data_IF_187998394665
#
_entry.id   IF_187998394665
#
_cell.length_a   1.000
_cell.length_b   1.000
_cell.length_c   1.000
_cell.angle_alpha   90.00
_cell.angle_beta   90.00
_cell.angle_gamma   90.00
#
_symmetry.space_group_name_H-M   'P 1'
#
loop_
_entity.id
_entity.type
_entity.pdbx_description
1 polymer ?
#
# COMPACT_ATOMS: atom_id res chain seq x y z
N UNK A 1 -1.75 5.18 3.07
CA UNK A 1 -2.77 5.30 2.19
C UNK A 1 -2.52 5.66 1.07
N UNK A 2 -2.64 5.50 0.20
CA UNK A 2 -2.39 6.24 -1.33
C UNK A 2 -4.08 6.20 -2.01
N UNK A 3 -3.71 7.58 -2.61
CA UNK A 3 -5.42 7.54 -3.34
C UNK A 3 -5.11 8.85 -4.94
N UNK A 4 -5.60 8.02 -5.52
CA UNK A 4 -5.69 8.72 -6.73
C UNK A 4 -7.24 8.90 -7.53
N UNK A 5 -7.69 9.91 -7.63
CA UNK A 5 -9.19 10.79 -8.76
C UNK A 5 -8.71 9.89 -9.62
N UNK A 6 -9.94 9.02 -10.38
CA UNK A 6 -10.67 8.07 -10.87
C UNK A 6 -10.21 8.58 -12.00
N UNK A 7 -10.09 9.83 -12.57
CA UNK A 7 -10.19 10.11 -14.02
C UNK A 7 -8.17 9.94 -14.18
N UNK A 8 -7.40 9.78 -13.24
CA UNK A 8 -5.97 9.42 -13.58
C UNK A 8 -5.08 8.31 -12.91
N UNK A 9 -6.23 8.00 -12.84
CA UNK A 9 -5.93 5.93 -12.19
C UNK A 9 -5.23 5.40 -14.28
N UNK A 10 -4.79 4.35 -13.64
CA UNK A 10 -4.40 4.02 -14.89
C UNK A 10 -2.39 4.86 -15.33
N UNK A 11 -2.90 5.95 -15.03
CA UNK A 11 -1.53 7.19 -15.53
C UNK A 11 -0.18 6.49 -15.19
N UNK A 12 -0.04 5.65 -13.96
CA UNK A 12 1.18 5.87 -13.19
C UNK A 12 1.86 6.46 -11.97
N UNK A 13 0.35 7.34 -11.73
CA UNK A 13 0.78 8.76 -10.80
C UNK A 13 0.98 8.41 -9.55
N UNK A 14 0.03 6.97 -9.18
CA UNK A 14 0.32 5.78 -7.71
C UNK A 14 1.63 5.91 -7.99
N UNK A 15 2.14 5.44 -9.16
CA UNK A 15 3.97 4.87 -8.31
C UNK A 15 4.72 6.12 -8.73
N UNK A 16 4.89 7.31 -8.95
CA UNK A 16 5.42 8.22 -8.97
C UNK A 16 5.52 8.87 -7.41
N UNK A 17 4.19 8.90 -7.17
CA UNK A 17 4.20 9.20 -5.83
C UNK A 17 4.71 8.59 -4.86
N UNK A 18 4.48 7.01 -4.96
CA UNK A 18 5.67 6.49 -3.74
C UNK A 18 6.56 6.63 -4.09
N UNK A 19 7.43 6.50 -5.09
CA UNK A 19 8.65 6.84 -5.34
C UNK A 19 9.16 8.50 -4.60
N UNK A 20 8.69 9.50 -4.99
CA UNK A 20 8.94 10.82 -4.25
C UNK A 20 8.53 10.32 -2.77
N UNK A 21 7.58 9.49 -1.79
CA UNK A 21 7.77 9.35 -0.49
C UNK A 21 8.66 8.04 -0.12
N UNK A 22 9.00 7.22 -0.82
CA UNK A 22 10.26 6.56 -0.62
C UNK A 22 11.83 7.38 -0.59
N UNK A 23 11.96 7.92 -1.34
CA UNK A 23 13.07 8.82 -1.50
C UNK A 23 13.05 9.83 -0.24
N UNK A 24 12.07 10.65 0.21
CA UNK A 24 11.95 11.35 1.32
C UNK A 24 12.24 10.61 2.43
N UNK A 25 11.58 9.04 2.62
CA UNK A 25 11.45 8.66 3.54
C UNK A 25 12.94 7.87 4.06
N UNK A 26 13.84 7.60 2.53
CA UNK A 26 15.24 7.21 2.60
C UNK A 26 16.05 8.41 3.26
N UNK A 27 15.72 9.73 2.69
CA UNK A 27 16.56 10.61 3.38
C UNK A 27 16.42 11.00 4.61
N UNK A 28 15.41 10.77 5.46
CA UNK A 28 15.15 10.88 6.67
C UNK A 28 15.41 9.02 7.54
N UNK A 29 16.36 8.70 6.92
CA UNK A 29 16.61 7.76 8.13
C UNK A 29 15.33 6.60 8.26
N UNK A 30 14.13 6.64 7.23
CA UNK A 30 13.74 5.59 7.54
C UNK A 30 13.81 4.15 6.54
N UNK A 31 13.59 3.26 7.19
CA UNK A 31 14.31 2.12 6.82
C UNK A 31 12.85 1.11 6.35
N UNK A 32 11.78 1.36 6.12
CA UNK A 32 10.54 0.72 6.27
C UNK A 32 9.24 1.41 5.29
N UNK A 33 8.72 0.79 4.94
CA UNK A 33 7.32 1.57 4.48
C UNK A 33 6.06 0.51 5.12
N UNK A 34 5.15 0.57 5.65
CA UNK A 34 4.15 -0.55 5.92
C UNK A 34 2.73 0.76 5.56
N UNK A 35 2.01 -0.69 5.14
CA UNK A 35 0.32 -0.26 4.80
C UNK A 35 -0.56 -1.31 5.53
N UNK A 36 -1.58 -0.54 5.47
CA UNK A 36 -3.06 -1.66 5.17
C UNK A 36 -3.99 -1.63 4.32
N UNK A 37 -4.29 -2.55 4.07
CA UNK A 37 -5.15 -3.19 2.73
C UNK A 37 -6.47 -4.00 2.81
N UNK A 38 -7.46 -3.37 3.21
CA UNK A 38 -8.67 -4.47 2.51
C UNK A 38 -8.26 -5.96 1.72
N UNK A 39 -8.61 -6.56 1.86
CA UNK A 39 -8.05 -8.03 1.32
C UNK A 39 -9.03 -8.09 0.09
N UNK A 40 -9.94 -7.90 -0.07
CA UNK A 40 -11.35 -7.49 -1.38
C UNK A 40 -10.60 -6.55 -2.48
N UNK A 41 -9.17 -5.39 -1.67
CA UNK A 41 -8.47 -4.48 -2.63
C UNK A 41 -7.46 -4.87 -3.68
N UNK A 42 -8.07 -6.30 -4.42
CA UNK A 42 -6.63 -6.77 -4.45
C UNK A 42 -5.85 -6.37 -6.38
N UNK A 43 -6.52 -4.91 -6.77
CA UNK A 43 -5.93 -4.13 -7.57
C UNK A 43 -4.63 -3.39 -6.80
N UNK A 44 -5.04 -2.76 -5.31
CA UNK A 44 -4.30 -1.78 -4.68
C UNK A 44 -2.99 -3.22 -3.93
N UNK A 45 -3.53 -4.48 -3.95
CA UNK A 45 -2.47 -5.57 -3.41
C UNK A 45 -1.73 -5.98 -5.13
N UNK A 46 -2.00 -5.38 -5.71
CA UNK A 46 -1.16 -6.02 -7.25
C UNK A 46 -0.09 -5.29 -7.17
N UNK A 47 -0.93 -3.60 -7.10
CA UNK A 47 -0.17 -2.61 -7.28
C UNK A 47 1.15 -2.31 -6.21
N UNK A 48 0.77 -2.49 -4.83
CA UNK A 48 1.68 -2.49 -3.97
C UNK A 48 2.37 -3.53 -4.16
N UNK A 49 2.41 -5.03 -4.38
CA UNK A 49 3.15 -6.09 -4.73
C UNK A 49 4.42 -5.63 -6.04
N UNK A 50 4.10 -4.82 -7.01
CA UNK A 50 4.98 -4.27 -7.95
C UNK A 50 6.18 -3.67 -7.38
N UNK A 51 5.38 -2.62 -6.56
CA UNK A 51 6.15 -1.64 -5.57
C UNK A 51 6.91 -2.50 -4.60
N UNK A 52 7.14 -3.68 -4.77
CA UNK A 52 7.89 -3.92 -3.61
C UNK A 52 7.54 -4.47 -2.25
N UNK A 53 6.25 -4.09 -2.16
CA UNK A 53 5.75 -4.47 -0.87
C UNK A 53 5.12 -5.62 -0.79
N UNK A 54 5.52 -6.47 0.43
CA UNK A 54 4.64 -8.49 0.15
C UNK A 54 3.76 -7.80 1.79
N UNK A 55 2.68 -9.29 2.33
CA UNK A 55 2.44 -9.42 3.40
C UNK A 55 3.08 -9.57 4.33
N UNK A 56 3.08 -8.82 5.42
CA UNK A 56 3.84 -9.04 6.48
C UNK A 56 2.47 -9.93 8.03
N UNK A 57 1.29 -9.37 7.83
CA UNK A 57 0.38 -9.86 8.41
C UNK A 57 -0.86 -9.77 8.39
N UNK A 58 -1.89 -10.07 8.71
CA UNK A 58 -3.38 -9.65 8.32
C UNK A 58 -3.94 -9.88 9.72
N UNK A 59 -5.19 -8.78 10.06
CA UNK A 59 -6.42 -8.69 10.97
C UNK A 59 -7.17 -9.49 10.39
N UNK A 60 -8.29 -10.73 10.90
CA UNK A 60 -9.42 -11.32 10.33
C UNK A 60 -10.34 -10.28 10.82
N UNK A 61 -11.10 -9.95 9.96
CA UNK A 61 -12.10 -9.16 9.63
C UNK A 61 -12.22 -7.92 10.79
N UNK A 62 -10.75 -7.23 9.94
CA UNK A 62 -10.22 -5.88 10.66
C UNK A 62 -11.01 -4.50 10.23
N UNK A 63 -11.95 -4.79 9.22
CA UNK A 63 -12.22 -3.72 8.06
C UNK A 63 -13.77 -4.05 8.35
N UNK A 64 -14.76 -3.03 8.50
CA UNK A 64 -15.82 -3.30 8.16
C UNK A 64 -16.55 -2.51 7.12
N UNK A 65 -16.45 -2.71 5.68
CA UNK A 65 -17.28 -2.38 4.94
C UNK A 65 -18.55 -2.97 4.22
N UNK A 66 -19.65 -1.88 4.24
CA UNK A 66 -20.94 -1.81 3.86
C UNK A 66 -21.55 -3.37 4.64
N UNK A 67 -21.06 -3.57 5.96
CA UNK A 67 -21.81 -4.25 6.99
C UNK A 67 -21.04 -5.66 6.90
N UNK A 68 -20.06 -5.72 6.17
CA UNK A 68 -19.68 -6.59 6.30
C UNK A 68 -17.87 -6.86 6.83
N UNK A 69 -17.59 -7.65 7.78
CA UNK A 69 -16.17 -8.00 8.21
C UNK A 69 -15.03 -8.46 6.64
N UNK A 70 -14.09 -7.81 7.06
CA UNK A 70 -12.99 -8.00 5.89
C UNK A 70 -11.70 -7.82 5.95
N UNK A 71 -10.66 -8.97 6.20
CA UNK A 71 -9.50 -9.29 6.41
C UNK A 71 -8.66 -7.52 6.05
N UNK A 72 -7.96 -6.86 6.89
CA UNK A 72 -7.23 -6.35 6.92
C UNK A 72 -5.88 -6.38 6.75
N UNK A 73 -5.15 -6.44 5.62
CA UNK A 73 -4.23 -7.00 5.30
C UNK A 73 -2.46 -5.81 5.29
N UNK A 74 -2.13 -6.28 6.36
CA UNK A 74 -0.64 -5.18 6.62
C UNK A 74 0.28 -6.11 5.64
N UNK A 75 1.16 -4.79 4.65
CA UNK A 75 1.99 -5.11 4.01
C UNK A 75 3.15 -4.25 4.02
N UNK A 76 4.23 -4.40 4.01
CA UNK A 76 5.92 -4.10 4.25
C UNK A 76 6.19 -4.13 3.18
N UNK A 77 7.30 -2.63 2.98
CA UNK A 77 8.36 -2.59 1.96
C UNK A 77 9.89 -1.92 2.69
N UNK A 78 10.55 -3.14 2.71
CA UNK A 78 12.27 -2.82 3.49
C UNK A 78 12.69 -1.11 1.98
N UNK A 79 13.28 -0.29 2.89
CA UNK A 79 13.50 0.84 1.67
C UNK A 79 15.27 1.28 1.21
N UNK A 80 15.80 0.22 3.14
CA UNK A 80 16.94 0.30 2.98
C UNK A 80 18.24 -0.34 1.71
N UNK A 81 19.27 -0.36 1.28
CA UNK A 81 19.64 -0.92 0.92
C UNK A 81 20.64 -2.51 1.45
#
# INVERSE_FOLDING_TARGET
MVYISKSLRGTGLAGRLLDVVTDHARATGIRQLELFVSAENTAAIRFYQRQGFSEVGRIPGGVLEEGREIDDVMMARRIVD
#
